data_IF_364456489405
#
_entry.id   IF_364456489405
#
_cell.length_a   1.000
_cell.length_b   1.000
_cell.length_c   1.000
_cell.angle_alpha   90.00
_cell.angle_beta   90.00
_cell.angle_gamma   90.00
#
_symmetry.space_group_name_H-M   'P 1'
#
loop_
_entity.id
_entity.type
_entity.pdbx_description
1 polymer ?
#
# COMPACT_ATOMS: atom_id res chain seq x y z
N UNK A 1 7.84 -9.60 24.37
CA UNK A 1 8.06 -10.71 23.41
C UNK A 1 6.70 -11.54 23.24
N UNK A 2 5.37 -11.91 24.25
CA UNK A 2 4.24 -11.91 23.84
C UNK A 2 3.81 -11.24 22.59
N UNK A 3 3.56 -10.16 22.71
CA UNK A 3 3.23 -9.39 21.53
C UNK A 3 3.44 -9.16 20.48
N UNK A 4 4.57 -9.52 20.32
CA UNK A 4 5.59 -9.81 18.31
C UNK A 4 5.16 -11.36 18.26
N UNK A 5 4.80 -12.57 19.03
CA UNK A 5 4.14 -13.37 18.77
C UNK A 5 2.98 -13.83 18.50
N UNK A 6 1.92 -12.96 19.21
CA UNK A 6 0.71 -12.73 19.18
C UNK A 6 0.54 -11.92 17.88
N UNK A 7 1.14 -11.04 17.23
CA UNK A 7 1.02 -10.30 15.70
C UNK A 7 1.29 -11.34 14.55
N UNK A 8 2.15 -12.12 14.72
CA UNK A 8 2.72 -13.15 14.15
C UNK A 8 1.58 -14.13 13.58
N UNK A 9 1.37 -14.67 14.50
CA UNK A 9 0.05 -15.30 14.88
C UNK A 9 -1.23 -14.96 13.97
N UNK A 10 -1.41 -13.48 14.57
CA UNK A 10 -2.93 -12.91 13.74
C UNK A 10 -2.67 -12.64 12.26
N UNK A 11 -1.32 -11.87 11.93
CA UNK A 11 -0.64 -11.92 10.25
C UNK A 11 -0.98 -13.40 9.75
N UNK A 12 -0.42 -14.40 10.55
CA UNK A 12 -0.66 -15.82 9.53
C UNK A 12 -1.99 -16.38 9.64
N UNK A 13 -3.26 -15.95 10.27
CA UNK A 13 -4.35 -16.37 10.51
C UNK A 13 -5.10 -15.11 9.50
N UNK A 14 -4.57 -14.30 9.13
CA UNK A 14 -5.19 -12.99 8.36
C UNK A 14 -4.80 -13.69 6.79
N UNK A 15 -3.44 -14.06 6.85
CA UNK A 15 -3.27 -14.92 5.43
C UNK A 15 -3.84 -16.04 5.09
N UNK A 16 -3.94 -16.83 6.46
CA UNK A 16 -4.76 -18.17 5.73
C UNK A 16 -6.52 -17.54 5.02
N UNK A 17 -7.28 -16.50 6.25
CA UNK A 17 -8.08 -16.22 5.70
C UNK A 17 -8.57 -15.82 4.56
N UNK A 18 -7.69 -14.63 4.21
CA UNK A 18 -7.75 -14.45 2.65
C UNK A 18 -6.88 -15.13 1.27
N UNK A 19 -6.33 -16.03 1.85
CA UNK A 19 -6.25 -17.31 0.74
C UNK A 19 -7.33 -18.25 0.77
N UNK A 20 -7.90 -18.50 1.54
CA UNK A 20 -9.28 -19.16 2.04
C UNK A 20 -10.16 -18.75 0.70
N UNK A 21 -10.59 -17.10 0.46
CA UNK A 21 -11.44 -16.60 -0.43
C UNK A 21 -11.31 -16.41 -1.70
N UNK A 22 -9.69 -16.33 -2.11
CA UNK A 22 -9.28 -16.50 -3.49
C UNK A 22 -9.44 -17.84 -3.88
N UNK A 23 -8.67 -18.45 -2.67
CA UNK A 23 -8.57 -20.39 -3.49
C UNK A 23 -10.10 -20.95 -3.78
N UNK A 24 -10.78 -19.94 -3.29
CA UNK A 24 -12.59 -20.79 -3.10
C UNK A 24 -13.25 -20.25 -4.54
N UNK A 25 -12.88 -19.25 -5.42
CA UNK A 25 -12.81 -18.58 -6.80
C UNK A 25 -11.81 -19.16 -7.82
N UNK A 26 -11.18 -19.49 -7.15
CA UNK A 26 -10.06 -19.74 -8.64
C UNK A 26 -9.98 -21.45 -8.83
N UNK A 27 -9.59 -21.92 -7.53
CA UNK A 27 -9.48 -23.23 -7.46
C UNK A 27 -8.11 -23.57 -7.43
N UNK A 28 -7.00 -22.24 -7.89
CA UNK A 28 -5.52 -22.60 -8.45
C UNK A 28 -5.06 -21.73 -7.63
N UNK A 29 -3.97 -22.05 -6.95
CA UNK A 29 -3.19 -20.93 -6.45
C UNK A 29 -2.59 -19.87 -6.76
N UNK A 30 -1.63 -19.79 -8.03
CA UNK A 30 -1.42 -18.81 -8.86
C UNK A 30 -2.08 -18.11 -9.72
N UNK A 31 -3.44 -18.58 -9.96
CA UNK A 31 -4.31 -17.54 -10.31
C UNK A 31 -5.02 -17.00 -9.51
N UNK A 32 -5.31 -17.20 -8.01
CA UNK A 32 -5.50 -16.94 -7.17
C UNK A 32 -4.81 -15.42 -6.23
N UNK A 33 -3.50 -16.05 -6.51
CA UNK A 33 -2.44 -14.97 -6.43
C UNK A 33 -2.05 -13.54 -7.36
N UNK A 34 -2.19 -14.10 -8.80
CA UNK A 34 -2.28 -13.07 -9.79
C UNK A 34 -4.10 -11.96 -9.41
N UNK A 35 -5.18 -12.89 -9.22
CA UNK A 35 -6.20 -11.98 -8.95
C UNK A 35 -5.82 -10.78 -8.05
N UNK A 36 -5.47 -11.49 -6.73
CA UNK A 36 -5.33 -10.68 -5.66
C UNK A 36 -4.36 -9.50 -6.17
N UNK A 37 -3.21 -9.72 -6.94
CA UNK A 37 -2.42 -8.47 -7.27
C UNK A 37 -3.13 -7.62 -7.94
N UNK A 38 -3.74 -7.92 -8.79
CA UNK A 38 -5.01 -7.12 -9.58
C UNK A 38 -5.36 -6.40 -8.66
N UNK A 39 -6.28 -7.32 -8.11
CA UNK A 39 -7.38 -6.33 -6.93
C UNK A 39 -6.55 -5.65 -5.79
N UNK A 40 -5.46 -5.68 -5.71
CA UNK A 40 -4.67 -5.00 -4.87
C UNK A 40 -4.31 -3.33 -5.32
N UNK A 41 -3.61 -4.11 -6.57
CA UNK A 41 -2.95 -2.41 -7.49
C UNK A 41 -3.89 -1.80 -8.24
N UNK A 42 -5.22 -2.34 -8.29
CA UNK A 42 -6.64 -1.53 -9.13
C UNK A 42 -7.01 -0.67 -7.75
N UNK A 43 -7.05 -1.15 -6.06
CA UNK A 43 -7.15 -0.69 -5.03
C UNK A 43 -6.46 0.75 -4.86
N UNK A 44 -5.05 0.20 -4.78
CA UNK A 44 -4.41 1.48 -3.93
C UNK A 44 -4.40 2.21 -5.09
N UNK A 45 -4.53 2.31 -6.58
CA UNK A 45 -4.19 3.15 -8.11
C UNK A 45 -5.38 3.96 -7.54
N UNK A 46 -6.58 3.22 -7.73
CA UNK A 46 -7.90 4.20 -7.92
C UNK A 46 -7.98 5.34 -6.68
N UNK A 47 -7.85 5.05 -5.04
CA UNK A 47 -7.29 5.72 -4.00
C UNK A 47 -6.26 6.33 -4.10
N UNK A 48 -5.41 6.42 -4.75
CA UNK A 48 -4.24 7.47 -5.08
C UNK A 48 -4.73 8.46 -6.28
N UNK A 49 -5.20 7.55 -7.22
CA UNK A 49 -5.41 8.69 -8.78
C UNK A 49 -6.52 9.61 -7.61
N UNK A 50 -7.77 9.48 -7.22
CA UNK A 50 -8.73 10.09 -7.00
C UNK A 50 -8.02 11.27 -6.12
N UNK A 51 -7.00 10.65 -4.43
CA UNK A 51 -6.71 11.82 -4.11
C UNK A 51 -5.63 13.12 -5.25
N UNK A 52 -5.72 12.93 -5.91
CA UNK A 52 -4.46 13.46 -6.74
C UNK A 52 -5.18 14.10 -8.05
N UNK A 53 -6.16 13.36 -8.36
CA UNK A 53 -6.90 14.03 -9.66
C UNK A 53 -8.44 14.30 -8.89
N UNK A 54 -8.65 13.88 -8.40
CA UNK A 54 -10.32 13.60 -7.75
C UNK A 54 -10.22 15.24 -7.09
N UNK A 55 -11.75 15.40 -7.32
CA UNK A 55 -12.38 16.78 -6.61
C UNK A 55 -12.52 17.10 -5.14
N UNK A 56 -12.73 17.95 -4.98
CA UNK A 56 -12.55 18.19 -3.33
C UNK A 56 -14.17 18.43 -2.66
N UNK A 57 -14.58 16.83 -2.84
CA UNK A 57 -16.23 16.03 -2.24
C UNK A 57 -15.51 15.21 -1.19
N UNK A 58 -16.36 14.86 -0.77
CA UNK A 58 -16.65 13.98 0.62
C UNK A 58 -15.82 12.72 -0.16
N UNK A 59 -15.42 12.24 -1.33
CA UNK A 59 -14.95 10.92 -1.69
C UNK A 59 -13.78 10.90 -1.41
N UNK A 60 -13.22 12.53 -1.94
CA UNK A 60 -11.43 12.81 -1.56
C UNK A 60 -11.30 12.40 0.25
N UNK A 61 -12.25 13.01 0.71
CA UNK A 61 -11.96 12.53 2.73
C UNK A 61 -11.88 10.86 2.92
N UNK A 62 -13.07 9.84 2.24
CA UNK A 62 -13.08 8.99 1.90
C UNK A 62 -11.60 8.29 1.60
N UNK A 63 -11.39 8.59 0.39
CA UNK A 63 -9.93 8.40 -0.01
C UNK A 63 -8.52 8.30 0.78
N UNK A 64 -8.87 9.65 0.83
CA UNK A 64 -7.19 9.99 2.25
C UNK A 64 -7.67 9.15 3.19
N UNK A 65 -8.67 9.68 4.14
CA UNK A 65 -8.62 8.33 5.31
C UNK A 65 -8.94 6.41 5.01
N UNK A 66 -9.16 6.57 3.66
CA UNK A 66 -8.85 5.00 3.49
C UNK A 66 -7.37 4.95 3.27
N UNK A 67 -7.15 5.74 2.41
CA UNK A 67 -5.14 5.74 2.10
C UNK A 67 -4.38 5.49 3.50
N UNK A 68 -4.93 6.38 4.68
CA UNK A 68 -4.41 6.48 6.18
C UNK A 68 -4.35 4.96 6.88
N UNK A 69 -5.85 4.07 6.73
CA UNK A 69 -6.03 3.46 7.01
C UNK A 69 -5.10 2.28 6.09
N UNK A 70 -5.13 2.10 5.18
CA UNK A 70 -3.98 1.11 4.86
C UNK A 70 -2.34 1.72 5.12
N UNK A 71 -1.78 2.98 5.57
CA UNK A 71 -0.61 2.83 5.93
C UNK A 71 -0.56 2.37 7.49
N UNK A 72 -1.55 2.78 8.07
CA UNK A 72 -1.60 2.10 9.60
C UNK A 72 -1.50 0.68 9.69
N UNK A 73 -2.32 0.27 9.07
CA UNK A 73 -2.29 -1.56 8.43
C UNK A 73 -0.68 -2.02 8.19
N UNK A 74 -0.09 -0.92 6.97
CA UNK A 74 1.04 -1.35 6.82
C UNK A 74 2.17 -1.66 7.74
N UNK A 75 2.13 -0.55 8.91
CA UNK A 75 3.08 -0.19 10.18
C UNK A 75 2.56 -1.57 11.04
N UNK A 76 1.86 -1.59 10.89
CA UNK A 76 0.76 -2.85 12.05
C UNK A 76 1.59 -4.24 11.85
N UNK A 77 1.06 -4.60 10.47
CA UNK A 77 1.45 -5.62 9.40
C UNK A 77 3.00 -5.83 9.32
N UNK A 78 3.59 -4.73 9.54
CA UNK A 78 4.97 -4.70 8.95
C UNK A 78 5.31 -5.10 7.44
N UNK A 79 4.33 -4.36 6.65
CA UNK A 79 4.27 -4.80 5.38
C UNK A 79 2.71 -4.78 4.77
N UNK A 80 2.31 -4.37 3.86
CA UNK A 80 0.74 -4.66 3.76
C UNK A 80 0.39 -6.09 3.68
N UNK A 81 -1.02 -6.77 4.37
CA UNK A 81 -1.18 -7.61 4.05
C UNK A 81 -1.88 -8.76 3.05
N UNK A 82 -2.04 -7.56 1.97
CA UNK A 82 -2.21 -8.38 0.80
C UNK A 82 -1.05 -8.50 -0.08
N UNK A 83 -0.27 -7.92 0.34
CA UNK A 83 1.57 -8.18 -0.58
C UNK A 83 1.56 -9.44 0.32
N UNK A 84 1.80 -9.57 1.63
CA UNK A 84 1.92 -10.79 2.41
C UNK A 84 1.42 -11.91 1.22
N UNK A 85 -0.08 -11.71 1.24
CA UNK A 85 -0.53 -13.06 0.97
C UNK A 85 -0.28 -13.64 -0.38
N UNK A 86 -0.27 -12.36 -1.20
CA UNK A 86 0.29 -12.38 -2.64
C UNK A 86 1.56 -13.38 -2.95
N UNK A 87 2.13 -13.25 -2.07
CA UNK A 87 3.71 -13.53 -1.80
C UNK A 87 3.63 -15.31 -1.54
N UNK A 88 2.23 -15.62 -0.52
CA UNK A 88 2.13 -16.85 0.10
C UNK A 88 1.39 -17.71 -1.01
N UNK A 89 0.65 -16.67 -1.60
CA UNK A 89 -0.19 -17.72 -3.26
C UNK A 89 0.48 -17.86 -4.17
N UNK A 90 1.57 -17.10 -4.31
CA UNK A 90 2.36 -17.22 -5.76
C UNK A 90 3.82 -17.85 -5.00
N UNK A 91 4.27 -18.09 -4.21
CA UNK A 91 5.38 -18.52 -3.89
C UNK A 91 6.65 -17.71 -4.04
N UNK A 92 6.52 -16.48 -4.21
CA UNK A 92 7.53 -15.66 -4.37
C UNK A 92 7.82 -14.89 -3.38
N UNK A 93 8.77 -15.37 -2.53
CA UNK A 93 8.82 -14.71 -0.92
C UNK A 93 9.60 -13.41 -0.85
N UNK A 94 10.40 -13.93 -2.19
CA UNK A 94 12.08 -12.76 -1.91
C UNK A 94 11.81 -11.78 -3.10
N UNK A 95 11.08 -11.27 -3.95
CA UNK A 95 11.07 -10.49 -5.29
C UNK A 95 10.20 -8.95 -5.19
N UNK A 96 9.21 -9.48 -4.49
CA UNK A 96 7.69 -8.62 -4.64
C UNK A 96 7.53 -8.08 -3.29
N UNK A 97 7.40 -6.50 -3.50
CA UNK A 97 7.11 -6.08 -2.10
C UNK A 97 6.05 -5.07 -2.32
N UNK A 98 5.21 -5.57 -3.24
CA UNK A 98 3.76 -4.95 -3.06
C UNK A 98 3.72 -3.61 -4.46
N UNK A 99 2.47 -2.96 -4.44
CA UNK A 99 2.63 -1.85 -5.76
C UNK A 99 3.65 -1.09 -5.82
N UNK A 100 4.03 -0.72 -4.54
CA UNK A 100 5.04 0.59 -4.36
C UNK A 100 6.42 0.26 -4.81
N UNK A 101 6.61 -1.46 -4.94
CA UNK A 101 7.97 -1.67 -5.44
C UNK A 101 8.33 -1.20 -6.69
N UNK A 102 7.16 -1.49 -7.41
CA UNK A 102 7.20 -1.24 -8.95
C UNK A 102 8.43 0.34 -9.54
N UNK A 103 7.65 1.01 -8.01
CA UNK A 103 8.27 2.47 -8.67
C UNK A 103 10.27 2.92 -8.12
N UNK A 104 10.08 1.35 -7.46
CA UNK A 104 11.88 1.19 -7.12
C UNK A 104 12.70 0.13 -7.56
N UNK A 105 11.97 -0.27 -8.74
CA UNK A 105 12.50 -1.59 -9.37
C UNK A 105 14.11 -1.15 -9.89
N UNK A 106 14.72 -2.22 -9.69
CA UNK A 106 16.48 -2.35 -9.85
C UNK A 106 17.26 -1.38 -8.42
N UNK A 107 16.45 -1.38 -7.50
CA UNK A 107 17.14 -1.11 -6.44
C UNK A 107 17.97 -2.48 -5.17
N UNK A 108 18.74 -2.18 -4.71
CA UNK A 108 18.77 -3.43 -3.27
C UNK A 108 17.45 -3.68 -2.78
N UNK A 109 17.48 -5.31 -2.92
CA UNK A 109 16.06 -6.06 -1.72
C UNK A 109 16.28 -5.31 -0.18
N UNK A 110 17.04 -4.90 0.19
CA UNK A 110 17.42 -4.46 1.71
C UNK A 110 16.91 -2.83 1.52
N UNK A 111 17.21 -2.49 1.03
CA UNK A 111 17.16 -0.51 0.34
C UNK A 111 15.61 -0.84 0.43
N UNK A 112 15.29 -1.61 -0.93
CA UNK A 112 13.57 -1.56 -1.25
C UNK A 112 12.90 -1.64 -0.17
N UNK A 113 13.06 -2.43 0.75
CA UNK A 113 12.28 -2.47 2.33
C UNK A 113 11.94 -1.04 2.62
N UNK A 114 13.27 -0.64 3.34
CA UNK A 114 13.64 0.82 3.69
C UNK A 114 13.14 1.87 3.37
N UNK A 115 13.40 1.77 1.88
CA UNK A 115 13.10 2.70 1.34
C UNK A 115 11.32 3.19 0.55
N UNK A 116 10.68 2.10 0.55
CA UNK A 116 9.14 1.78 0.59
C UNK A 116 8.46 2.18 1.44
N UNK A 117 8.82 1.80 3.02
CA UNK A 117 8.31 2.45 4.70
C UNK A 117 8.40 3.62 4.65
N UNK A 118 9.77 4.51 3.98
CA UNK A 118 9.75 5.61 4.10
C UNK A 118 9.51 6.84 3.54
N UNK A 119 9.35 6.27 2.08
CA UNK A 119 8.31 6.76 1.09
C UNK A 119 6.81 6.67 1.19
N UNK A 120 6.48 5.51 1.98
CA UNK A 120 4.87 5.68 2.13
C UNK A 120 4.65 6.47 3.62
N UNK A 121 5.67 6.47 4.39
CA UNK A 121 5.28 7.78 5.41
C UNK A 121 5.32 9.17 5.02
N UNK A 122 6.19 9.55 4.12
CA UNK A 122 5.96 10.46 3.41
C UNK A 122 4.70 10.93 2.63
N UNK A 123 4.56 10.22 1.43
CA UNK A 123 3.12 9.93 0.80
C UNK A 123 2.36 10.64 1.73
N UNK A 124 1.84 9.36 3.50
CA UNK A 124 0.60 9.89 3.94
C UNK A 124 1.14 11.50 4.48
N UNK A 125 2.05 11.70 5.10
CA UNK A 125 2.53 12.98 5.65
C UNK A 125 1.76 13.68 4.93
N UNK A 126 2.51 14.02 3.70
CA UNK A 126 1.94 14.82 2.44
C UNK A 126 0.38 15.02 2.12
N UNK A 127 0.25 13.88 2.04
CA UNK A 127 -1.74 13.59 1.88
C UNK A 127 -2.55 14.32 3.78
N UNK A 128 -1.97 14.07 4.57
CA UNK A 128 -2.27 14.83 5.51
C UNK A 128 -2.33 16.54 5.61
N UNK A 129 -1.65 16.64 5.33
CA UNK A 129 -1.27 18.66 5.21
C UNK A 129 -1.82 18.81 3.84
N UNK A 130 -1.70 17.95 2.94
CA UNK A 130 -3.03 19.03 1.64
C UNK A 130 -4.43 18.56 2.27
N UNK A 131 -4.66 17.94 3.07
CA UNK A 131 -5.99 17.44 2.81
C UNK A 131 -6.52 18.96 4.00
N UNK A 132 -5.36 18.81 5.44
CA UNK A 132 -5.38 20.08 6.11
C UNK A 132 -5.67 21.74 5.35
N UNK A 133 -4.36 21.83 4.26
CA UNK A 133 -4.39 22.76 3.85
C UNK A 133 -6.01 23.22 3.30
N UNK A 134 -6.33 22.64 2.49
CA UNK A 134 -7.78 22.85 1.18
C UNK A 134 -8.77 22.71 2.44
N UNK A 135 -8.93 22.46 3.54
CA UNK A 135 -9.73 22.67 4.19
C UNK A 135 -10.02 24.42 4.52
N UNK A 136 -9.15 24.90 4.77
CA UNK A 136 -8.87 26.16 4.42
C UNK A 136 -8.43 27.14 3.33
N UNK A 137 -8.39 26.46 2.04
CA UNK A 137 -8.05 27.18 0.54
C UNK A 137 -7.75 26.14 -0.02
N UNK A 138 -9.01 25.72 -1.08
CA UNK A 138 -9.52 24.25 -1.67
C UNK A 138 -8.50 25.02 -2.66
N UNK A 139 -8.11 26.19 -3.47
CA UNK A 139 -6.75 26.05 -4.51
C UNK A 139 -5.53 25.61 -3.98
N UNK A 140 -5.33 25.96 -3.20
CA UNK A 140 -3.99 25.00 -2.70
C UNK A 140 -3.75 23.51 -3.04
N UNK A 141 -2.78 23.08 -3.76
CA UNK A 141 -2.54 21.66 -3.54
C UNK A 141 -1.07 21.31 -3.55
N UNK A 142 -0.78 20.00 -2.81
CA UNK A 142 0.54 19.79 -2.83
C UNK A 142 0.88 18.38 -3.62
N UNK A 143 0.35 18.26 -4.80
CA UNK A 143 0.39 17.15 -5.58
C UNK A 143 1.63 16.98 -6.10
N UNK A 144 1.99 18.20 -6.94
CA UNK A 144 3.91 18.48 -7.08
C UNK A 144 4.51 17.87 -6.23
N UNK A 145 4.57 17.74 -4.98
CA UNK A 145 5.57 17.20 -4.06
C UNK A 145 5.39 15.74 -4.06
N UNK A 146 4.05 15.47 -3.73
CA UNK A 146 4.14 13.45 -3.82
C UNK A 146 4.73 13.12 -5.17
N UNK A 147 4.60 13.86 -6.56
CA UNK A 147 5.50 13.42 -7.58
C UNK A 147 7.47 13.44 -7.18
N UNK A 148 7.27 14.94 -6.87
CA UNK A 148 8.58 14.28 -6.24
C UNK A 148 9.30 14.01 -5.23
N UNK A 149 8.33 13.35 -4.12
CA UNK A 149 8.90 11.98 -3.14
C UNK A 149 9.08 10.83 -3.92
N UNK A 150 7.95 10.41 -4.96
CA UNK A 150 8.21 9.26 -5.88
C UNK A 150 9.53 9.23 -6.97
N UNK A 151 10.07 10.32 -7.37
CA UNK A 151 10.80 10.69 -7.87
C UNK A 151 12.10 10.61 -7.14
N UNK A 152 12.00 11.50 -5.80
CA UNK A 152 13.32 10.93 -5.13
C UNK A 152 13.98 9.49 -4.79
N UNK A 153 12.75 9.28 -3.86
CA UNK A 153 13.18 7.47 -3.60
C UNK A 153 13.53 6.85 -4.64
N UNK A 154 12.91 6.99 -6.27
CA UNK A 154 13.18 5.97 -7.25
C UNK A 154 14.77 6.66 -7.44
N UNK A 155 15.60 7.93 -7.64
CA UNK A 155 16.74 8.16 -8.21
C UNK A 155 17.99 8.39 -6.89
N UNK A 156 17.40 8.22 -5.60
CA UNK A 156 18.33 7.67 -3.94
C UNK A 156 18.03 6.48 -3.81
#
# INVERSE_FOLDING_TARGET
>A
MFELEKRKEITKLSIKRIENIFLHFTKKREYAGLILVLFHYLLLTCTIWYIFFGDIDIYYYICSGFYLLLVCMHYYYNGCIFTKTERSLLNDAKSWYGPPSIFLYGTDKMSCMNRCNTMIAYLAFVIVINSIIRLYNKEISLYFILILIVLYFRNF
#
